data_IF_111058252395
#
_entry.id   IF_111058252395
#
_cell.length_a   1.000
_cell.length_b   1.000
_cell.length_c   1.000
_cell.angle_alpha   90.00
_cell.angle_beta   90.00
_cell.angle_gamma   90.00
#
_symmetry.space_group_name_H-M   'P 1'
#
loop_
_entity.id
_entity.type
_entity.pdbx_description
1 polymer ?
#
# COMPACT_ATOMS: atom_id res chain seq x y z
N UNK A 1 33.50 17.44 -8.23
CA UNK A 1 32.40 17.81 -7.27
C UNK A 1 31.76 16.89 -7.46
N UNK A 2 30.92 16.34 -6.09
CA UNK A 2 29.94 15.93 -6.00
C UNK A 2 28.95 16.23 -6.90
N UNK A 3 27.48 15.53 -7.38
CA UNK A 3 26.50 16.13 -8.03
C UNK A 3 25.28 16.45 -7.16
N UNK A 4 25.78 16.17 -5.49
CA UNK A 4 24.63 16.33 -4.67
C UNK A 4 25.22 17.70 -4.29
N UNK A 5 23.99 18.49 -4.25
CA UNK A 5 23.77 19.91 -3.68
C UNK A 5 22.37 20.50 -2.98
N UNK A 6 22.43 19.35 -1.95
CA UNK A 6 20.88 19.24 -1.36
C UNK A 6 20.79 20.03 -0.14
N UNK A 7 19.64 20.78 0.42
CA UNK A 7 19.32 21.28 1.16
C UNK A 7 19.03 20.42 2.06
N UNK A 8 18.76 19.92 3.44
CA UNK A 8 18.94 19.26 4.34
C UNK A 8 18.01 19.55 4.67
N UNK A 9 17.70 21.10 4.87
CA UNK A 9 16.02 21.37 6.03
C UNK A 9 14.77 20.89 4.65
N UNK A 10 15.49 21.49 3.76
CA UNK A 10 14.04 21.10 2.05
C UNK A 10 13.83 19.38 2.47
N UNK A 11 15.05 19.05 2.50
CA UNK A 11 14.90 17.30 2.26
C UNK A 11 13.89 16.93 3.41
N UNK A 12 14.18 17.11 4.76
CA UNK A 12 13.41 16.72 6.26
C UNK A 12 12.07 17.26 5.65
N UNK A 13 11.86 19.05 5.41
CA UNK A 13 10.37 18.87 5.22
C UNK A 13 9.53 18.17 3.94
N UNK A 14 10.11 17.69 2.95
CA UNK A 14 9.61 17.13 2.22
C UNK A 14 9.26 15.48 2.59
N UNK A 15 10.20 14.64 3.26
CA UNK A 15 9.93 13.91 3.93
C UNK A 15 8.74 13.56 4.98
N UNK A 16 8.92 14.63 5.89
CA UNK A 16 7.75 14.92 6.59
C UNK A 16 6.40 14.52 5.69
N UNK A 17 6.27 15.62 5.01
CA UNK A 17 5.08 15.94 4.57
C UNK A 17 4.52 14.61 3.54
N UNK A 18 5.56 13.80 3.32
CA UNK A 18 5.21 12.64 2.41
C UNK A 18 5.70 11.79 3.65
N UNK A 19 5.57 11.57 4.44
CA UNK A 19 5.29 10.60 6.33
C UNK A 19 3.91 11.50 6.53
N UNK A 20 3.51 12.49 6.75
CA UNK A 20 2.05 12.80 6.77
C UNK A 20 1.11 12.38 6.38
N UNK A 21 1.07 12.23 4.64
CA UNK A 21 0.34 11.13 3.92
C UNK A 21 -0.01 10.19 3.37
N UNK A 22 1.69 9.64 3.80
CA UNK A 22 1.96 7.84 3.58
C UNK A 22 0.77 7.32 4.92
N UNK A 23 0.54 8.18 6.04
CA UNK A 23 0.45 8.20 7.20
C UNK A 23 -1.27 7.74 7.04
N UNK A 24 -2.11 8.34 5.81
CA UNK A 24 -3.52 8.06 5.98
C UNK A 24 -3.49 7.27 5.37
N UNK A 25 -3.12 6.26 4.34
CA UNK A 25 -3.15 4.89 3.86
C UNK A 25 -3.88 4.29 4.43
N UNK A 26 -3.53 3.95 6.32
CA UNK A 26 -4.37 3.03 7.40
C UNK A 26 -5.99 4.05 7.05
N UNK A 27 -6.55 4.60 7.00
CA UNK A 27 -7.68 5.48 6.83
C UNK A 27 -8.65 4.80 5.53
N UNK A 28 -7.44 5.36 4.22
CA UNK A 28 -7.72 4.95 2.93
C UNK A 28 -8.49 3.53 2.92
N UNK A 29 -7.34 2.42 3.11
CA UNK A 29 -7.49 1.24 3.25
C UNK A 29 -8.94 0.61 4.41
N UNK A 30 -9.49 1.28 5.27
CA UNK A 30 -10.55 1.04 5.97
C UNK A 30 -11.43 1.59 5.15
N UNK A 31 -11.81 2.71 4.89
CA UNK A 31 -12.61 3.34 3.69
C UNK A 31 -12.80 2.33 2.66
N UNK A 32 -11.97 2.21 1.92
CA UNK A 32 -11.91 1.23 0.85
C UNK A 32 -12.67 -0.52 1.25
N UNK A 33 -11.97 -0.83 1.89
CA UNK A 33 -12.66 -2.23 2.81
C UNK A 33 -14.02 -1.99 3.24
N UNK A 34 -14.71 -0.92 3.56
CA UNK A 34 -15.64 -0.59 3.77
C UNK A 34 -16.91 -0.54 3.18
N UNK A 35 -16.31 0.27 2.03
CA UNK A 35 -17.52 0.09 0.73
C UNK A 35 -17.44 -0.92 0.27
N UNK A 36 -16.39 -1.59 -0.11
CA UNK A 36 -16.45 -3.44 -0.95
C UNK A 36 -18.01 -3.75 0.00
N UNK A 37 -17.16 -3.59 1.18
CA UNK A 37 -18.37 -4.98 2.50
C UNK A 37 -19.98 -4.27 2.23
N UNK A 38 -19.66 -2.83 2.18
CA UNK A 38 -21.35 -1.94 1.81
C UNK A 38 -21.98 -1.91 0.88
N UNK A 39 -21.12 -2.07 0.02
CA UNK A 39 -21.73 -2.16 -1.92
C UNK A 39 -21.94 -3.60 -1.93
N UNK A 40 -21.62 -4.98 -1.51
CA UNK A 40 -21.57 -6.52 -1.51
C UNK A 40 -23.06 -6.46 -1.18
N UNK A 41 -22.99 -5.67 0.31
CA UNK A 41 -24.33 -6.19 1.10
C UNK A 41 -25.65 -5.21 0.30
N UNK A 42 -25.22 -4.27 -0.13
CA UNK A 42 -26.57 -3.70 -1.20
C UNK A 42 -26.65 -4.25 -2.08
N UNK A 43 -25.69 -4.70 -2.91
CA UNK A 43 -26.32 -5.01 -4.16
C UNK A 43 -27.22 -6.77 -4.07
N UNK A 44 -27.69 -7.07 -3.18
CA UNK A 44 -28.76 -7.93 -3.17
C UNK A 44 -28.28 -8.99 -3.37
N UNK A 45 -29.31 -9.85 -3.75
CA UNK A 45 -29.30 -11.89 -3.55
C UNK A 45 -29.58 -12.41 -4.74
N UNK A 46 -29.18 -11.75 -6.06
CA UNK A 46 -30.07 -12.04 -7.26
C UNK A 46 -29.35 -13.58 -7.81
N UNK A 47 -30.28 -14.48 -8.32
CA UNK A 47 -29.81 -16.00 -8.04
C UNK A 47 -30.62 -16.40 -10.15
N UNK A 48 -29.70 -16.25 -10.83
CA UNK A 48 -30.23 -17.02 -12.29
C UNK A 48 -31.11 -18.76 -12.00
N UNK A 49 -32.06 -18.33 -12.82
CA UNK A 49 -32.98 -19.04 -12.65
C UNK A 49 -33.51 -19.86 -11.15
N UNK A 50 -33.62 -19.69 -10.15
CA UNK A 50 -34.22 -19.81 -8.80
C UNK A 50 -34.57 -18.69 -7.82
N UNK A 51 -35.53 -18.83 -7.01
CA UNK A 51 -35.86 -17.94 -6.00
C UNK A 51 -34.88 -17.63 -5.10
N UNK A 52 -34.05 -16.80 -4.59
CA UNK A 52 -32.61 -16.08 -3.84
C UNK A 52 -33.17 -17.14 -2.84
N UNK A 53 -31.69 -17.84 -2.41
CA UNK A 53 -31.93 -18.48 -1.07
C UNK A 53 -31.51 -16.71 -0.49
N UNK A 54 -32.12 -16.97 0.63
CA UNK A 54 -31.65 -15.70 1.87
C UNK A 54 -30.10 -16.27 2.59
N UNK A 55 -29.38 -15.35 2.47
CA UNK A 55 -28.07 -14.55 2.60
C UNK A 55 -26.90 -15.67 1.47
N UNK A 56 -27.76 -15.93 0.63
CA UNK A 56 -26.57 -16.10 -0.05
C UNK A 56 -25.99 -14.96 -1.26
N UNK A 57 -24.57 -14.23 -1.55
CA UNK A 57 -24.50 -12.86 -2.28
C UNK A 57 -24.34 -13.21 -3.55
N UNK A 58 -25.04 -11.80 -4.00
CA UNK A 58 -25.32 -12.45 -5.91
C UNK A 58 -24.43 -12.14 -6.27
N UNK A 59 -24.55 -12.19 -7.80
CA UNK A 59 -23.21 -12.17 -8.81
C UNK A 59 -22.32 -11.03 -8.56
N UNK A 60 -23.18 -9.18 -8.26
CA UNK A 60 -22.14 -8.49 -8.01
C UNK A 60 -21.31 -8.62 -6.66
N UNK A 61 -22.02 -9.02 -5.66
CA UNK A 61 -21.13 -9.24 -4.49
C UNK A 61 -19.95 -10.22 -4.92
N UNK A 62 -20.14 -11.07 -5.15
CA UNK A 62 -18.86 -12.30 -5.84
C UNK A 62 -18.05 -11.29 -6.71
N UNK A 63 -18.32 -10.35 -7.73
CA UNK A 63 -17.68 -9.54 -8.44
C UNK A 63 -16.91 -8.70 -7.76
N UNK A 64 -17.18 -8.21 -6.60
CA UNK A 64 -16.43 -6.89 -5.54
C UNK A 64 -15.54 -8.22 -4.73
N UNK A 65 -15.87 -8.95 -4.72
CA UNK A 65 -14.90 -9.80 -3.68
C UNK A 65 -13.87 -10.34 -4.60
N UNK A 66 -14.23 -10.68 -6.13
CA UNK A 66 -13.02 -11.09 -6.82
C UNK A 66 -11.86 -9.78 -7.00
N UNK A 67 -12.74 -8.49 -7.31
CA UNK A 67 -12.05 -7.38 -7.23
C UNK A 67 -10.94 -7.06 -6.24
N UNK A 68 -11.96 -7.21 -5.07
CA UNK A 68 -11.11 -6.96 -3.80
C UNK A 68 -9.67 -7.65 -3.91
N UNK A 69 -9.91 -9.58 -4.00
CA UNK A 69 -8.35 -10.24 -3.87
C UNK A 69 -7.50 -10.01 -4.92
N UNK A 70 -7.97 -9.19 -6.39
CA UNK A 70 -7.05 -9.08 -7.23
C UNK A 70 -6.55 -7.64 -7.23
N UNK A 71 -7.10 -6.82 -6.16
CA UNK A 71 -6.48 -5.39 -5.90
C UNK A 71 -5.35 -5.09 -5.09
N UNK A 72 -6.12 -6.44 -3.84
CA UNK A 72 -5.19 -6.55 -2.48
C UNK A 72 -3.61 -6.56 -2.76
N UNK A 73 -3.10 -6.63 -3.08
CA UNK A 73 -1.76 -6.52 -3.54
C UNK A 73 -1.10 -5.48 -4.25
N UNK A 74 -2.24 -4.62 -4.65
CA UNK A 74 -1.73 -3.49 -5.49
C UNK A 74 -2.41 -2.14 -4.00
N UNK A 75 -2.92 -2.10 -3.25
CA UNK A 75 -3.16 -1.81 -2.14
C UNK A 75 -1.48 -1.55 -0.97
N UNK A 76 -1.54 -3.13 -0.75
CA UNK A 76 -0.39 -3.13 -0.02
C UNK A 76 1.15 -2.52 -0.61
N UNK A 77 1.10 -2.76 -1.98
CA UNK A 77 1.55 -2.18 -2.77
C UNK A 77 2.36 -0.09 -2.47
N UNK A 78 1.41 -0.04 -2.17
CA UNK A 78 1.45 1.59 -1.93
C UNK A 78 2.15 2.34 -0.78
N UNK A 79 1.67 1.90 0.45
CA UNK A 79 2.68 2.03 1.43
C UNK A 79 3.67 1.55 1.94
N UNK A 80 4.10 0.10 1.48
CA UNK A 80 5.23 -0.61 1.28
C UNK A 80 6.45 0.15 0.51
N UNK A 81 5.81 0.92 -0.91
CA UNK A 81 6.58 1.79 -1.79
C UNK A 81 6.92 3.37 -1.21
N UNK A 82 5.99 3.87 -0.94
CA UNK A 82 5.91 5.19 0.10
C UNK A 82 7.16 5.16 1.16
N UNK A 83 7.35 3.75 2.10
CA UNK A 83 8.14 3.53 3.17
C UNK A 83 9.66 3.59 2.75
N UNK A 84 9.35 2.86 1.58
CA UNK A 84 10.86 2.38 0.61
C UNK A 84 11.56 3.48 0.51
N UNK A 85 10.48 4.38 -0.23
CA UNK A 85 11.01 6.24 -0.79
C UNK A 85 11.49 6.32 0.09
N UNK A 86 10.71 7.54 1.33
CA UNK A 86 11.10 7.82 2.71
C UNK A 86 12.02 7.59 3.36
N UNK A 87 12.38 6.07 3.50
CA UNK A 87 13.77 5.67 4.15
C UNK A 87 15.04 5.82 3.40
N UNK A 88 14.76 5.60 2.35
CA UNK A 88 16.12 5.75 0.94
C UNK A 88 16.69 7.45 1.14
N UNK A 89 15.86 7.91 0.75
CA UNK A 89 15.66 9.32 0.92
C UNK A 89 16.09 10.18 2.29
N UNK A 90 15.55 9.35 3.48
CA UNK A 90 16.10 9.74 4.48
C UNK A 90 17.48 9.26 4.63
N UNK A 91 17.99 8.21 4.72
CA UNK A 91 19.29 7.41 4.91
C UNK A 91 20.65 8.02 3.40
N UNK A 92 19.96 8.17 2.38
CA UNK A 92 20.84 8.96 1.29
C UNK A 92 21.02 10.44 1.98
N UNK A 93 20.00 10.89 2.57
CA UNK A 93 20.62 12.46 3.25
C UNK A 93 21.55 12.04 4.40
N UNK A 94 21.14 11.44 5.26
CA UNK A 94 22.04 10.93 6.52
C UNK A 94 23.72 10.57 5.89
N UNK A 95 23.94 9.80 4.96
CA UNK A 95 25.06 9.60 4.32
C UNK A 95 25.98 10.64 3.94
N UNK A 96 25.39 11.36 3.13
CA UNK A 96 25.69 12.79 2.69
C UNK A 96 25.93 13.67 3.57
N UNK A 97 25.31 13.91 4.83
CA UNK A 97 25.88 15.17 6.32
C UNK A 97 26.51 14.39 6.48
N UNK A 98 27.58 12.91 6.85
CA UNK A 98 28.62 12.54 7.18
C UNK A 98 29.29 12.46 5.88
N UNK A 99 28.96 12.70 4.59
CA UNK A 99 30.46 12.97 3.64
C UNK A 99 30.59 12.03 2.90
N UNK A 100 29.78 10.67 3.63
CA UNK A 100 29.90 9.59 2.90
C UNK A 100 29.06 9.40 1.24
N UNK A 101 29.21 10.37 0.16
CA UNK A 101 28.58 10.30 -1.09
C UNK A 101 28.22 9.26 -1.84
N UNK A 102 29.63 8.30 -1.21
CA UNK A 102 29.01 6.53 -2.16
C UNK A 102 27.83 6.10 -1.97
N UNK A 103 27.90 5.93 -0.67
CA UNK A 103 27.24 5.32 0.70
C UNK A 103 25.60 6.15 0.71
N UNK A 104 25.60 7.54 -0.03
CA UNK A 104 24.34 8.78 -0.02
C UNK A 104 23.86 7.91 -1.57
N UNK A 105 24.70 7.65 -2.44
CA UNK A 105 24.70 7.47 -3.59
C UNK A 105 24.04 5.72 -3.88
N UNK A 106 24.46 4.88 -3.39
CA UNK A 106 24.08 3.63 -2.46
C UNK A 106 22.89 3.48 -2.20
N UNK A 107 22.76 4.15 -0.94
CA UNK A 107 21.36 3.80 -0.28
C UNK A 107 20.08 4.94 -1.34
N UNK A 108 20.38 6.06 -2.33
CA UNK A 108 19.29 6.34 -2.73
C UNK A 108 19.33 5.20 -4.25
N UNK A 109 19.90 4.36 -4.98
CA UNK A 109 20.26 3.84 -5.42
C UNK A 109 19.10 2.38 -5.42
N UNK A 110 19.61 1.49 -4.03
CA UNK A 110 18.83 0.57 -3.40
C UNK A 110 17.56 0.38 -3.10
N UNK A 111 16.87 2.19 -2.93
CA UNK A 111 14.92 1.85 -2.72
C UNK A 111 14.73 2.06 -4.00
N UNK A 112 15.45 1.99 -5.43
CA UNK A 112 14.86 2.28 -6.42
C UNK A 112 13.88 0.55 -6.87
N UNK A 113 14.65 -0.21 -6.57
CA UNK A 113 14.08 -1.50 -6.55
C UNK A 113 12.26 -2.21 -5.89
N UNK A 114 11.69 -2.65 -6.60
CA UNK A 114 9.79 -2.75 -6.22
C UNK A 114 10.15 -2.76 -4.82
N UNK A 115 9.31 -2.71 -4.10
CA UNK A 115 9.11 -3.07 -2.33
C UNK A 115 8.73 -5.01 -2.52
N UNK A 116 9.34 -5.52 -1.97
CA UNK A 116 8.52 -7.03 -1.73
C UNK A 116 7.29 -7.06 -0.22
N UNK A 117 6.68 -7.19 -0.96
CA UNK A 117 5.56 -7.16 -0.18
C UNK A 117 5.33 -8.64 0.64
N UNK A 118 5.41 -8.42 1.73
CA UNK A 118 4.99 -9.39 2.75
C UNK A 118 4.14 -10.41 2.63
N UNK A 119 4.18 -12.11 2.82
CA UNK A 119 3.23 -12.61 2.10
C UNK A 119 2.05 -12.51 2.75
N UNK A 120 0.76 -12.44 2.65
CA UNK A 120 -0.27 -12.47 3.14
C UNK A 120 -0.63 -13.87 4.21
N UNK A 121 -0.88 -13.67 5.24
CA UNK A 121 -1.11 -14.85 6.15
C UNK A 121 -2.30 -15.44 6.08
N UNK A 122 -2.32 -16.65 5.76
CA UNK A 122 -3.95 -17.17 5.52
C UNK A 122 -4.74 -17.41 6.81
N UNK A 123 -5.60 -16.21 6.44
CA UNK A 123 -6.48 -16.67 7.74
C UNK A 123 -6.82 -17.93 8.18
N UNK A 124 -6.87 -18.30 9.35
CA UNK A 124 -6.97 -19.90 9.44
C UNK A 124 -8.07 -20.19 9.29
N UNK A 125 -7.71 -20.67 8.17
CA UNK A 125 -8.97 -22.06 7.66
C UNK A 125 -9.71 -22.54 9.32
N UNK A 126 -11.37 -22.43 9.37
CA UNK A 126 -11.66 -23.33 10.31
C UNK A 126 -11.72 -25.49 9.62
N UNK A 127 -10.91 -25.61 10.15
CA UNK A 127 -10.92 -27.15 9.78
C UNK A 127 -12.27 -27.32 10.17
N UNK A 128 -12.74 -28.56 8.81
CA UNK A 128 -13.61 -29.52 8.70
C UNK A 128 -14.95 -29.27 9.65
#
# INVERSE_FOLDING_TARGET
MSNWDIQVESVRRVLSKTEDTAGKFEGEFTAYSNGLASAAKSAGTMAPGAAPKSGTPGPVAAALQEFADKTFDDLRYLPARAAQSIGGAAKATEEYVTGDLKMAANAQHDAIPDPKLPPVKPEGGKGK
#
